data_IF_819046180452
#
_entry.id   IF_819046180452
#
_cell.length_a   1.000
_cell.length_b   1.000
_cell.length_c   1.000
_cell.angle_alpha   90.00
_cell.angle_beta   90.00
_cell.angle_gamma   90.00
#
_symmetry.space_group_name_H-M   'P 1'
#
loop_
_entity.id
_entity.type
_entity.pdbx_description
1 polymer ?
#
# COMPACT_ATOMS: atom_id res chain seq x y z
N UNK A 1 21.11 -8.29 -13.50
CA UNK A 1 21.07 -7.03 -13.73
C UNK A 1 19.94 -6.20 -13.38
N UNK A 2 20.16 -5.40 -12.04
CA UNK A 2 18.72 -5.03 -11.84
C UNK A 2 18.23 -3.44 -12.19
N UNK A 3 17.33 -3.78 -13.25
CA UNK A 3 17.19 -2.49 -13.21
C UNK A 3 16.51 -0.94 -12.62
N UNK A 4 17.27 -0.16 -12.50
CA UNK A 4 16.88 0.65 -11.95
C UNK A 4 16.06 1.91 -11.99
N UNK A 5 14.75 2.05 -11.63
CA UNK A 5 14.22 2.34 -11.83
C UNK A 5 14.04 3.96 -11.74
N UNK A 6 14.19 4.70 -13.28
CA UNK A 6 14.61 6.01 -13.31
C UNK A 6 13.43 6.62 -13.05
N UNK A 7 13.41 7.44 -11.93
CA UNK A 7 12.31 8.23 -11.79
C UNK A 7 12.80 9.78 -12.75
N UNK A 8 11.94 10.93 -13.59
CA UNK A 8 12.13 11.45 -14.25
C UNK A 8 11.60 13.18 -13.11
N UNK A 9 13.10 13.37 -12.54
CA UNK A 9 13.33 14.85 -11.84
C UNK A 9 12.13 14.99 -12.04
N UNK A 10 11.46 15.58 -12.98
CA UNK A 10 10.21 16.32 -13.72
C UNK A 10 9.00 15.46 -12.75
N UNK A 11 8.87 14.42 -12.45
CA UNK A 11 7.62 14.12 -11.54
C UNK A 11 7.81 14.61 -10.20
N UNK A 12 9.08 14.70 -9.67
CA UNK A 12 9.18 14.73 -8.22
C UNK A 12 8.85 16.68 -7.45
N UNK A 13 8.76 17.24 -9.05
CA UNK A 13 8.71 18.22 -8.36
C UNK A 13 7.72 19.22 -8.27
N UNK A 14 6.41 18.60 -8.01
CA UNK A 14 4.98 19.38 -8.09
C UNK A 14 4.33 19.57 -7.00
N UNK A 15 4.51 18.81 -5.67
CA UNK A 15 4.06 19.28 -4.79
C UNK A 15 4.47 19.20 -3.33
N UNK A 16 4.60 20.57 -3.24
CA UNK A 16 5.21 20.72 -1.77
C UNK A 16 3.69 20.90 -0.54
N UNK A 17 4.14 19.69 0.23
CA UNK A 17 3.00 20.02 0.84
C UNK A 17 3.52 20.74 2.32
N UNK A 18 2.71 21.48 2.40
CA UNK A 18 2.92 22.27 3.54
C UNK A 18 2.83 21.34 4.95
N UNK A 19 3.17 20.85 5.23
CA UNK A 19 2.81 19.78 6.57
C UNK A 19 3.93 19.86 7.52
N UNK A 20 3.42 19.74 8.82
CA UNK A 20 4.11 19.91 10.39
C UNK A 20 5.36 19.06 9.96
N UNK A 21 6.62 19.65 10.55
CA UNK A 21 8.18 18.69 11.06
C UNK A 21 8.06 17.05 10.73
N UNK A 22 8.59 16.54 10.17
CA UNK A 22 8.67 15.21 10.09
C UNK A 22 8.49 14.60 11.74
N UNK A 23 8.12 13.42 11.84
CA UNK A 23 8.07 12.78 13.58
C UNK A 23 9.07 12.30 13.62
N UNK A 24 9.70 12.34 15.01
CA UNK A 24 10.98 12.48 15.66
C UNK A 24 11.57 10.94 15.72
N UNK A 25 10.66 9.95 14.96
CA UNK A 25 11.39 8.57 14.58
C UNK A 25 11.11 7.85 12.97
N UNK A 26 11.82 8.57 12.14
CA UNK A 26 11.90 8.21 10.72
C UNK A 26 12.56 7.09 10.35
N UNK A 27 13.74 6.93 11.36
CA UNK A 27 14.10 5.44 11.11
C UNK A 27 14.10 4.39 11.41
N UNK A 28 12.69 4.42 12.06
CA UNK A 28 11.78 2.58 12.71
C UNK A 28 11.00 3.04 11.77
N UNK A 29 10.10 4.53 11.65
CA UNK A 29 9.25 3.45 10.09
C UNK A 29 9.64 3.44 9.00
N UNK A 30 10.71 3.87 8.56
CA UNK A 30 11.69 3.11 7.61
C UNK A 30 11.84 1.86 7.58
N UNK A 31 12.06 1.77 8.58
CA UNK A 31 12.51 0.01 8.87
C UNK A 31 11.61 -0.37 8.82
N UNK A 32 10.36 0.05 9.22
CA UNK A 32 8.79 -0.97 9.08
C UNK A 32 8.44 -1.05 7.75
N UNK A 33 8.59 -0.36 7.38
CA UNK A 33 8.42 0.19 5.50
C UNK A 33 9.11 -0.99 4.95
N UNK A 34 10.60 -1.15 5.16
CA UNK A 34 11.12 -1.90 4.71
C UNK A 34 11.14 -3.58 4.49
N UNK A 35 10.76 -3.62 5.92
CA UNK A 35 10.54 -5.04 6.17
C UNK A 35 9.31 -5.50 5.75
N UNK A 36 7.96 -5.01 5.81
CA UNK A 36 7.29 -4.62 4.54
C UNK A 36 6.79 -4.86 3.08
N UNK A 37 7.79 -4.24 2.79
CA UNK A 37 8.08 -4.30 1.05
C UNK A 37 9.31 -5.34 0.59
N UNK A 38 9.55 -6.24 1.85
CA UNK A 38 10.65 -6.95 1.05
C UNK A 38 9.78 -8.11 0.76
N UNK A 39 8.68 -8.28 1.31
CA UNK A 39 8.14 -9.66 1.15
C UNK A 39 6.55 -9.76 -0.02
N UNK A 40 6.86 -8.29 -0.82
CA UNK A 40 6.10 -7.92 -1.60
C UNK A 40 6.91 -8.40 -3.30
N UNK A 41 5.85 -8.39 -4.22
CA UNK A 41 7.04 -8.24 -5.64
C UNK A 41 7.73 -7.20 -5.91
N UNK A 42 9.15 -7.56 -6.72
CA UNK A 42 10.19 -6.71 -6.49
C UNK A 42 9.83 -5.11 -7.38
N UNK A 43 9.13 -5.32 -8.33
CA UNK A 43 8.97 -4.36 -8.91
C UNK A 43 7.70 -3.25 -8.11
N UNK A 44 7.05 -3.91 -7.24
CA UNK A 44 6.19 -3.08 -6.34
C UNK A 44 6.94 -2.55 -5.27
N UNK A 45 7.42 -3.52 -4.78
CA UNK A 45 8.38 -2.55 -4.11
C UNK A 45 9.67 -1.58 -4.04
N UNK A 46 9.69 -1.69 -4.84
CA UNK A 46 10.74 -0.54 -6.33
C UNK A 46 9.78 0.38 -5.87
N UNK A 47 8.91 0.63 -6.61
CA UNK A 47 8.21 1.79 -6.30
C UNK A 47 7.23 2.29 -5.14
N UNK A 48 7.04 1.37 -4.28
CA UNK A 48 6.88 1.72 -2.34
C UNK A 48 8.50 2.39 -1.95
N UNK A 49 9.24 2.22 -2.41
CA UNK A 49 10.42 2.35 -1.95
C UNK A 49 10.59 4.09 -2.22
N UNK A 50 10.32 4.15 -3.62
CA UNK A 50 10.26 5.52 -4.62
C UNK A 50 9.20 6.54 -3.57
N UNK A 51 7.84 5.74 -3.75
CA UNK A 51 6.89 6.77 -3.26
C UNK A 51 7.37 7.27 -2.38
N UNK A 52 8.13 6.13 -1.28
CA UNK A 52 8.37 6.81 0.93
C UNK A 52 9.48 8.10 -0.02
N UNK A 53 10.48 7.80 -0.81
CA UNK A 53 11.40 9.04 -1.23
C UNK A 53 10.58 10.45 -1.52
N UNK A 54 10.04 10.02 -2.59
CA UNK A 54 9.44 10.92 -2.74
C UNK A 54 8.33 11.75 -2.14
N UNK A 55 7.65 11.16 -1.71
CA UNK A 55 7.01 11.80 -0.05
C UNK A 55 7.79 12.71 0.52
N UNK A 56 9.28 12.21 1.06
CA UNK A 56 10.22 12.42 2.07
C UNK A 56 10.42 14.12 1.76
N UNK A 57 10.78 14.07 0.29
CA UNK A 57 11.06 14.41 -0.46
C UNK A 57 10.10 16.34 -0.34
N UNK A 58 8.76 16.16 -0.59
CA UNK A 58 7.67 16.69 -0.57
C UNK A 58 7.27 17.29 0.61
N UNK A 59 8.22 16.75 1.73
CA UNK A 59 7.37 17.13 3.26
C UNK A 59 6.14 16.12 3.93
N UNK A 60 5.99 14.79 3.11
CA UNK A 60 5.16 14.29 3.68
C UNK A 60 5.81 12.99 3.95
N UNK A 61 5.55 12.84 5.53
CA UNK A 61 6.08 11.31 6.39
C UNK A 61 4.78 10.60 6.17
N UNK A 62 5.26 9.64 5.62
CA UNK A 62 4.25 7.65 5.33
C UNK A 62 4.95 7.25 5.75
N UNK A 63 4.57 5.85 6.21
CA UNK A 63 5.09 4.50 6.64
C UNK A 63 3.72 3.35 5.71
N UNK A 64 4.56 2.41 5.22
CA UNK A 64 4.15 0.81 5.31
C UNK A 64 3.63 0.28 5.66
N UNK A 65 2.48 -0.30 6.31
CA UNK A 65 1.67 -0.48 7.31
C UNK A 65 1.44 -2.27 7.09
N UNK A 66 1.39 -2.15 5.73
CA UNK A 66 0.83 -3.78 4.99
C UNK A 66 1.81 -3.78 4.11
N UNK A 67 1.79 -5.28 3.53
CA UNK A 67 2.69 -5.47 2.50
C UNK A 67 1.35 -6.88 2.14
N UNK A 68 3.03 -8.21 1.51
CA UNK A 68 2.36 -9.55 1.48
C UNK A 68 1.16 -9.63 2.89
N UNK A 69 0.18 -10.43 2.70
CA UNK A 69 -0.82 -11.38 3.42
C UNK A 69 -1.04 -12.22 3.28
N UNK A 70 -0.82 -12.90 4.35
CA UNK A 70 -1.40 -14.59 4.22
C UNK A 70 -3.08 -14.70 3.82
N UNK A 71 -3.68 -15.52 3.32
CA UNK A 71 -4.92 -15.81 3.24
C UNK A 71 -5.58 -15.81 4.45
N UNK A 72 -5.10 -16.99 5.08
CA UNK A 72 -5.56 -17.07 6.53
C UNK A 72 -5.87 -15.86 7.56
N UNK A 73 -4.40 -14.58 7.38
CA UNK A 73 -4.83 -13.61 8.31
C UNK A 73 -5.64 -12.55 7.21
N UNK A 74 -5.69 -13.12 6.07
CA UNK A 74 -6.82 -12.26 5.55
C UNK A 74 -8.39 -12.58 5.79
N UNK A 75 -8.48 -13.85 6.14
CA UNK A 75 -9.97 -14.17 6.63
C UNK A 75 -10.12 -14.13 7.59
N UNK A 76 -8.98 -13.91 8.74
CA UNK A 76 -9.00 -13.60 10.10
C UNK A 76 -9.39 -11.94 10.33
N UNK A 77 -9.20 -11.12 9.13
CA UNK A 77 -9.79 -9.75 9.14
C UNK A 77 -11.19 -9.79 8.42
N UNK A 78 -11.58 -10.94 8.09
CA UNK A 78 -12.89 -10.67 7.16
C UNK A 78 -13.56 -10.89 8.46
N UNK A 79 -13.05 -11.73 9.42
CA UNK A 79 -13.88 -12.36 10.44
C UNK A 79 -14.09 -11.10 11.52
N UNK A 80 -13.68 -10.22 11.33
CA UNK A 80 -13.81 -8.78 12.27
C UNK A 80 -14.79 -8.39 11.85
N UNK A 81 -16.27 -7.51 13.18
CA UNK A 81 -17.23 -7.30 12.91
C UNK A 81 -18.50 -8.61 12.79
N UNK A 82 -17.66 -9.72 12.03
CA UNK A 82 -18.79 -10.80 11.64
C UNK A 82 -18.76 -11.72 12.52
N UNK A 83 -17.78 -12.39 12.77
CA UNK A 83 -17.77 -13.61 13.83
C UNK A 83 -17.31 -13.61 15.07
N UNK A 84 -16.17 -11.90 14.59
CA UNK A 84 -15.31 -11.75 16.04
C UNK A 84 -15.64 -10.44 16.14
N UNK A 85 -15.36 -9.98 17.37
CA UNK A 85 -15.17 -8.47 17.65
C UNK A 85 -14.54 -7.73 16.41
N UNK A 86 -14.97 -6.30 16.49
CA UNK A 86 -14.49 -5.40 15.79
C UNK A 86 -13.41 -4.59 16.32
N UNK A 87 -12.76 -4.54 15.70
CA UNK A 87 -11.23 -3.55 16.37
C UNK A 87 -11.83 -1.99 16.45
N UNK A 88 -11.96 -1.85 17.21
CA UNK A 88 -12.02 -0.36 17.42
C UNK A 88 -13.89 0.47 16.86
N UNK A 89 -13.84 1.03 16.41
CA UNK A 89 -15.34 1.12 16.08
C UNK A 89 -15.35 0.51 14.58
N UNK A 90 -14.41 0.32 13.87
CA UNK A 90 -15.16 -0.34 12.18
C UNK A 90 -15.14 -1.80 12.56
N UNK A 91 -16.62 -1.76 12.37
CA UNK A 91 -17.26 -3.42 12.19
C UNK A 91 -17.05 -4.10 11.44
N UNK A 92 -16.57 -3.40 9.91
CA UNK A 92 -15.76 -4.64 9.32
C UNK A 92 -14.40 -3.70 8.48
N UNK A 93 -13.63 -4.58 9.24
CA UNK A 93 -12.04 -4.08 8.45
C UNK A 93 -11.71 -4.56 6.74
N UNK A 94 -12.34 -5.83 6.25
CA UNK A 94 -12.34 -5.79 4.66
C UNK A 94 -13.43 -6.25 4.07
N UNK A 95 -14.05 -6.59 2.85
CA UNK A 95 -14.33 -7.19 2.40
C UNK A 95 -14.32 -8.58 1.65
N UNK A 96 -12.60 -8.57 1.61
CA UNK A 96 -11.90 -9.65 1.20
C UNK A 96 -12.30 -10.88 1.99
N UNK A 97 -12.52 -11.89 1.32
CA UNK A 97 -11.56 -13.16 2.14
C UNK A 97 -10.34 -13.31 1.48
N UNK A 98 -9.54 -14.63 1.98
CA UNK A 98 -8.71 -15.14 1.74
C UNK A 98 -8.54 -15.43 0.16
N UNK A 99 -7.59 -15.50 -0.42
CA UNK A 99 -7.71 -15.12 -1.86
C UNK A 99 -8.20 -14.22 -3.03
N UNK A 100 -8.88 -13.22 -1.89
CA UNK A 100 -9.65 -12.03 -2.35
C UNK A 100 -8.88 -10.03 -2.69
N UNK A 101 -8.01 -10.38 -2.39
CA UNK A 101 -6.99 -9.18 -1.87
C UNK A 101 -5.76 -9.44 -2.86
N UNK A 102 -5.54 -8.24 -4.01
CA UNK A 102 -4.05 -8.38 -4.30
C UNK A 102 -2.70 -7.92 -3.11
N UNK A 103 -3.01 -8.04 -1.76
CA UNK A 103 -2.62 -8.43 -0.38
C UNK A 103 -1.88 -10.12 -0.52
N UNK A 104 -2.72 -10.85 -0.91
CA UNK A 104 -2.45 -12.13 -0.75
C UNK A 104 -1.59 -12.74 -1.25
N UNK A 105 -1.13 -12.11 -3.22
CA UNK A 105 -0.28 -12.25 -3.96
C UNK A 105 0.97 -11.16 -3.68
N UNK A 106 1.26 -10.72 -3.26
CA UNK A 106 2.64 -9.57 -2.77
C UNK A 106 2.26 -8.28 -4.07
N UNK A 107 1.01 -8.38 -4.32
CA UNK A 107 0.47 -6.76 -5.24
C UNK A 107 0.32 -5.52 -4.70
N UNK A 108 0.00 -5.41 -3.58
CA UNK A 108 -0.46 -4.32 -2.99
C UNK A 108 0.23 -4.35 -1.92
N UNK A 109 0.26 -3.08 -1.39
CA UNK A 109 0.65 -2.64 0.07
C UNK A 109 -0.29 -1.29 0.35
N UNK A 110 -0.12 -1.40 2.08
CA UNK A 110 -0.64 -0.09 2.52
C UNK A 110 -0.09 0.84 3.07
N UNK A 111 -0.38 1.84 3.26
CA UNK A 111 0.33 3.08 3.94
C UNK A 111 -0.40 3.43 4.91
N UNK A 112 0.44 4.52 5.66
CA UNK A 112 -0.26 5.76 6.39
C UNK A 112 0.27 7.30 6.50
N UNK A 113 -0.75 7.98 6.46
CA UNK A 113 0.11 9.71 6.48
C UNK A 113 0.45 9.81 8.15
N UNK A 114 1.59 9.92 8.33
CA UNK A 114 1.63 9.83 9.90
C UNK A 114 1.29 10.98 10.58
N UNK A 115 1.27 12.08 10.18
CA UNK A 115 0.48 13.55 10.45
C UNK A 115 -0.54 13.35 10.32
N UNK A 116 -1.47 12.44 9.61
CA UNK A 116 -3.08 11.97 9.73
C UNK A 116 -3.78 10.74 11.00
N UNK A 117 -2.66 10.68 11.51
CA UNK A 117 -2.93 9.50 12.69
C UNK A 117 -3.32 10.53 13.89
N UNK A 118 -4.30 10.00 14.43
CA UNK A 118 -5.08 10.98 15.69
C UNK A 118 -5.44 9.77 16.66
N UNK A 119 -6.33 10.14 18.07
CA UNK A 119 -6.35 9.07 18.60
C UNK A 119 -8.23 8.43 18.24
N UNK A 120 -8.59 8.94 17.28
CA UNK A 120 -10.15 8.69 16.68
C UNK A 120 -9.93 7.97 15.51
N UNK A 121 -8.84 7.94 15.00
CA UNK A 121 -8.60 7.16 14.15
C UNK A 121 -7.20 7.94 12.78
N UNK A 122 -7.55 7.51 11.56
CA UNK A 122 -6.33 8.09 10.63
C UNK A 122 -6.81 9.32 10.14
N UNK A 123 -7.72 9.75 10.08
CA UNK A 123 -7.88 11.61 9.46
C UNK A 123 -8.46 11.15 7.97
N UNK A 124 -9.24 10.67 7.89
CA UNK A 124 -9.29 10.34 6.53
C UNK A 124 -9.89 11.57 5.57
N UNK A 125 -9.89 12.87 5.97
CA UNK A 125 -10.56 13.93 5.38
C UNK A 125 -8.58 14.63 4.97
N UNK A 126 -7.65 14.66 5.53
CA UNK A 126 -6.57 14.65 5.90
C UNK A 126 -6.07 15.25 4.55
N UNK A 127 -5.45 16.04 3.73
CA UNK A 127 -5.13 16.47 2.54
C UNK A 127 -3.41 15.64 2.25
N UNK A 128 -3.14 15.18 3.12
CA UNK A 128 -1.55 14.16 2.81
C UNK A 128 -2.36 13.22 2.15
N UNK A 129 -3.25 12.31 2.50
CA UNK A 129 -4.02 11.32 1.37
C UNK A 129 -3.56 11.35 -0.30
N UNK A 130 -4.52 12.70 -0.26
CA UNK A 130 -4.47 13.19 -1.99
C UNK A 130 -3.10 13.54 -2.52
N UNK A 131 -1.98 13.89 -1.83
CA UNK A 131 -0.49 14.36 -2.03
C UNK A 131 0.08 13.60 -1.92
N UNK A 132 -0.54 11.84 -1.26
CA UNK A 132 0.60 10.57 -1.24
C UNK A 132 0.07 10.14 -2.69
N UNK A 133 -1.05 10.03 -3.30
CA UNK A 133 -1.86 9.43 -4.00
C UNK A 133 -1.67 9.84 -5.37
N UNK A 134 -1.26 11.43 -5.33
CA UNK A 134 -0.88 11.81 -6.60
C UNK A 134 0.39 10.92 -7.40
N UNK A 135 1.50 11.48 -5.70
CA UNK A 135 2.88 10.67 -5.96
C UNK A 135 2.98 9.28 -6.42
N UNK A 136 2.18 8.41 -5.73
CA UNK A 136 2.06 6.73 -6.10
C UNK A 136 1.48 6.77 -7.52
N UNK A 137 0.25 7.36 -7.92
CA UNK A 137 -0.10 7.40 -9.57
C UNK A 137 0.93 7.82 -10.26
N UNK A 138 1.75 8.73 -9.68
CA UNK A 138 2.92 9.18 -11.13
C UNK A 138 4.09 8.13 -11.28
N UNK A 139 4.21 7.56 -10.26
CA UNK A 139 4.83 5.91 -9.84
C UNK A 139 4.35 4.49 -10.69
N UNK A 140 2.95 4.85 -11.30
CA UNK A 140 2.23 3.74 -11.88
C UNK A 140 1.38 2.98 -11.14
N UNK A 141 1.44 3.34 -9.80
CA UNK A 141 0.34 2.64 -8.65
C UNK A 141 -0.94 2.93 -9.18
N UNK A 142 -1.72 1.91 -9.27
CA UNK A 142 -3.53 2.12 -8.58
C UNK A 142 -3.80 2.52 -7.41
N UNK A 143 -4.34 3.25 -6.92
CA UNK A 143 -4.83 4.00 -5.57
C UNK A 143 -6.28 3.64 -5.07
N UNK A 144 -6.42 2.81 -4.18
CA UNK A 144 -7.75 2.28 -3.19
C UNK A 144 -9.08 3.67 -3.22
N UNK A 145 -7.97 4.87 -2.89
CA UNK A 145 -8.93 6.36 -2.82
C UNK A 145 -9.95 6.14 -4.10
N UNK A 146 -9.30 6.11 -5.31
CA UNK A 146 -10.05 5.99 -6.23
C UNK A 146 -11.38 5.37 -6.56
N UNK A 147 -12.03 4.46 -5.77
CA UNK A 147 -12.96 3.56 -6.03
C UNK A 147 -14.19 4.12 -5.65
N UNK A 148 -14.59 3.74 -6.27
CA UNK A 148 -16.24 4.08 -5.64
C UNK A 148 -17.14 3.07 -4.53
N UNK A 149 -16.92 2.00 -5.37
CA UNK A 149 -18.06 0.99 -4.58
C UNK A 149 -17.54 0.89 -2.55
N UNK A 150 -16.32 1.02 -2.65
CA UNK A 150 -15.41 0.96 -0.85
C UNK A 150 -13.86 1.81 -1.57
N UNK A 151 -13.96 2.91 -1.17
CA UNK A 151 -12.75 3.74 -0.90
C UNK A 151 -12.08 3.56 0.19
N UNK A 152 -10.30 2.93 -0.35
CA UNK A 152 -9.76 2.35 0.94
C UNK A 152 -8.07 3.77 0.20
N UNK A 153 -7.76 4.47 1.37
CA UNK A 153 -6.74 5.57 1.00
C UNK A 153 -5.74 5.04 1.53
N UNK A 154 -5.72 3.89 2.17
CA UNK A 154 -4.51 3.45 2.77
C UNK A 154 -3.73 2.75 1.57
N UNK A 155 -4.68 2.26 0.63
CA UNK A 155 -4.55 0.96 -0.51
C UNK A 155 -3.85 1.71 -1.90
N UNK A 156 -2.67 0.94 -1.95
CA UNK A 156 -2.49 1.03 -3.22
C UNK A 156 -1.76 -0.41 -3.40
N UNK A 157 -2.10 -0.28 -5.48
CA UNK A 157 -2.05 -2.08 -5.80
C UNK A 157 -0.96 -1.55 -6.90
N UNK A 158 -0.04 -2.58 -7.36
CA UNK A 158 0.75 -2.78 -8.97
C UNK A 158 0.52 -4.39 -9.40
N UNK A 159 -0.29 -4.37 -10.46
CA UNK A 159 -0.51 -6.60 -10.69
C UNK A 159 -0.38 -6.57 -12.44
N UNK A 160 0.13 -5.23 -12.94
CA UNK A 160 -0.16 -5.26 -14.31
C UNK A 160 -1.47 -5.42 -15.07
N UNK A 161 -1.79 -6.52 -15.66
CA UNK A 161 -2.76 -7.11 -16.53
C UNK A 161 -3.52 -7.99 -15.28
N UNK A 162 -2.69 -8.42 -14.70
CA UNK A 162 -3.46 -9.81 -13.21
C UNK A 162 -4.96 -8.95 -12.71
N UNK A 163 -5.96 -10.27 -13.00
CA UNK A 163 -7.22 -10.11 -11.98
C UNK A 163 -6.87 -11.25 -11.20
N UNK A 164 -7.79 -11.01 -10.34
CA UNK A 164 -7.71 -11.97 -9.04
C UNK A 164 -7.97 -13.39 -9.33
N UNK A 165 -9.29 -13.61 -10.72
CA UNK A 165 -8.89 -14.90 -10.68
C UNK A 165 -7.51 -15.58 -11.07
N UNK A 166 -6.96 -14.67 -12.65
CA UNK A 166 -5.79 -15.01 -12.53
C UNK A 166 -4.23 -14.99 -11.63
N UNK A 167 -4.60 -14.76 -10.44
CA UNK A 167 -3.67 -14.75 -9.23
C UNK A 167 -4.21 -15.85 -8.96
N UNK A 168 -5.31 -16.36 -8.56
CA UNK A 168 -5.29 -17.21 -7.88
C UNK A 168 -5.44 -18.56 -8.50
N UNK A 169 -5.53 -18.57 -9.83
CA UNK A 169 -5.09 -19.22 -11.16
C UNK A 169 -3.54 -19.52 -10.77
N UNK A 170 -2.78 -18.96 -10.95
CA UNK A 170 -1.09 -18.86 -10.59
C UNK A 170 -0.74 -19.26 -9.48
N UNK A 171 -1.39 -18.68 -8.70
CA UNK A 171 -0.94 -19.04 -7.28
C UNK A 171 -0.98 -20.75 -6.95
N UNK A 172 -1.70 -21.38 -7.43
CA UNK A 172 -2.04 -22.72 -7.14
C UNK A 172 -0.62 -23.72 -7.39
N UNK A 173 0.54 -22.63 -8.34
CA UNK A 173 1.71 -23.18 -8.63
C UNK A 173 3.00 -22.33 -7.70
N UNK A 174 2.54 -21.95 -6.66
CA UNK A 174 3.26 -21.04 -6.13
C UNK A 174 3.36 -19.38 -6.06
N UNK A 175 3.80 -18.41 -5.19
CA UNK A 175 3.97 -17.27 -5.41
C UNK A 175 4.24 -16.47 -6.53
N UNK A 176 5.70 -17.34 -6.56
CA UNK A 176 6.72 -16.94 -7.79
C UNK A 176 5.86 -16.83 -9.14
N UNK A 177 4.82 -17.63 -9.23
CA UNK A 177 3.89 -17.98 -10.66
C UNK A 177 3.24 -16.73 -10.86
N UNK A 178 2.99 -16.05 -9.71
CA UNK A 178 1.84 -15.33 -10.11
C UNK A 178 2.89 -13.95 -10.14
N UNK A 179 4.00 -13.58 -9.74
CA UNK A 179 5.06 -12.75 -9.96
C UNK A 179 6.14 -12.70 -11.18
N UNK A 180 5.93 -13.64 -11.83
CA UNK A 180 6.43 -14.18 -12.83
C UNK A 180 5.86 -13.21 -14.37
N UNK A 181 4.75 -13.31 -13.98
CA UNK A 181 3.34 -12.46 -15.10
C UNK A 181 3.54 -11.39 -14.77
N UNK A 182 4.01 -10.81 -13.84
CA UNK A 182 3.37 -9.07 -13.51
C UNK A 182 5.28 -8.55 -14.35
N UNK A 183 4.94 -7.33 -14.76
CA UNK A 183 6.35 -6.88 -15.28
C UNK A 183 7.20 -6.05 -13.83
N UNK A 184 8.56 -6.45 -14.14
CA UNK A 184 9.41 -5.42 -12.93
C UNK A 184 9.44 -4.25 -13.03
#
# INVERSE_FOLDING_TARGET
MQTRLVIPDAAVAAATFNGSAPPANLDSTRAVSERRLANVHPGLASRGRAMLEACAQAGLAIMVTEGLRTWAEQDALYARGRTVPPIGKHYRVTRAKGGQSFHNFGLAFDIVVLDAVRKDGWGADHPGWAAAAEIGKRLGLEWGGDWTSFVDRPHYQWRGKLGLADCRRLYARGLEAVWENVPV
#
